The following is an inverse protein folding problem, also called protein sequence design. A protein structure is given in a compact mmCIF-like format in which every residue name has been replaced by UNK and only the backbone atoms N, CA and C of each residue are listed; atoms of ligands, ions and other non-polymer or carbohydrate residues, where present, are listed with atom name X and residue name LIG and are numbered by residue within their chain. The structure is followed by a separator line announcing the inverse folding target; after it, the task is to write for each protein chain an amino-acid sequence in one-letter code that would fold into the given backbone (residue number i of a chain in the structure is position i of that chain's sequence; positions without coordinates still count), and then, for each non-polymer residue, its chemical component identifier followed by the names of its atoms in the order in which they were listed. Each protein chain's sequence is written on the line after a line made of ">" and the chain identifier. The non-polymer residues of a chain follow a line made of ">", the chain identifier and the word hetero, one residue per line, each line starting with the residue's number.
data_IF_497324433305
#
_entry.id   IF_497324433305
#
_cell.length_a   1.000
_cell.length_b   1.000
_cell.length_c   1.000
_cell.angle_alpha   90.00
_cell.angle_beta   90.00
_cell.angle_gamma   90.00
#
_symmetry.space_group_name_H-M   'P 1'
#
loop_
_entity.id
_entity.type
_entity.pdbx_description
1 polymer ?
#
# COMPACT_ATOMS: atom_id res chain seq x y z
N UNK A 1 8.59 -10.89 -10.09
CA UNK A 1 7.94 -11.44 -8.96
C UNK A 1 6.77 -12.31 -9.84
N UNK A 2 5.97 -11.37 -10.44
CA UNK A 2 4.58 -12.37 -11.29
C UNK A 2 4.93 -13.43 -11.74
N UNK A 3 5.60 -14.22 -12.19
CA UNK A 3 6.18 -15.66 -13.24
C UNK A 3 5.99 -16.49 -12.00
N UNK A 4 6.33 -16.33 -10.61
CA UNK A 4 5.73 -16.90 -8.91
C UNK A 4 5.15 -16.61 -8.21
N UNK A 5 4.38 -15.92 -8.87
CA UNK A 5 3.32 -15.54 -7.45
C UNK A 5 2.15 -17.00 -7.57
N UNK A 6 1.87 -17.49 -6.98
CA UNK A 6 0.86 -18.38 -6.63
C UNK A 6 -0.20 -18.67 -5.74
N UNK A 7 -1.54 -19.14 -5.96
CA UNK A 7 -2.60 -18.57 -5.60
C UNK A 7 -2.51 -18.56 -3.98
N UNK A 8 -1.85 -19.41 -3.44
CA UNK A 8 -1.55 -19.37 -2.15
C UNK A 8 -1.19 -17.98 -1.26
N UNK A 9 -0.21 -17.42 -2.54
CA UNK A 9 0.45 -16.36 -1.91
C UNK A 9 -0.30 -15.12 -1.96
N UNK A 10 -1.24 -15.09 -3.16
CA UNK A 10 -2.41 -14.41 -3.35
C UNK A 10 -3.67 -14.26 -2.55
N UNK A 11 -3.99 -15.74 -1.75
CA UNK A 11 -5.00 -15.62 -0.98
C UNK A 11 -4.25 -15.05 0.66
N UNK A 12 -3.05 -15.40 0.84
CA UNK A 12 -2.42 -14.51 2.05
C UNK A 12 -2.17 -12.76 2.08
N UNK A 13 -1.59 -12.42 0.82
CA UNK A 13 -2.46 -10.96 0.21
C UNK A 13 -3.28 -10.60 0.18
N UNK A 14 -4.43 -11.46 -0.18
CA UNK A 14 -6.03 -10.89 0.43
C UNK A 14 -6.46 -10.98 1.92
N UNK A 15 -5.69 -11.97 2.79
CA UNK A 15 -6.13 -12.06 4.68
C UNK A 15 -4.95 -10.60 4.85
N UNK A 16 -3.98 -9.72 4.18
CA UNK A 16 -3.18 -9.00 4.56
C UNK A 16 -4.26 -7.69 4.41
N UNK A 17 -4.80 -7.72 3.65
CA UNK A 17 -5.85 -6.50 2.83
C UNK A 17 -6.81 -6.64 3.49
N UNK A 18 -7.56 -7.59 4.26
CA UNK A 18 -8.80 -7.70 5.14
C UNK A 18 -8.06 -7.48 6.49
N UNK A 19 -7.07 -7.72 7.07
CA UNK A 19 -6.76 -7.10 7.90
C UNK A 19 -6.78 -5.74 8.14
N UNK A 20 -5.49 -5.07 6.58
CA UNK A 20 -5.80 -3.73 7.00
C UNK A 20 -7.45 -2.86 7.42
N UNK A 21 -7.89 -3.63 5.89
CA UNK A 21 -9.37 -3.15 6.48
C UNK A 21 -10.61 -3.02 8.07
N UNK A 22 -9.69 -3.95 8.46
CA UNK A 22 -10.40 -4.59 9.89
C UNK A 22 -9.72 -3.22 10.98
N UNK A 23 -8.74 -2.65 10.18
CA UNK A 23 -7.63 -2.28 11.50
C UNK A 23 -8.03 -1.03 12.76
N UNK A 24 -7.69 -0.85 13.44
CA UNK A 24 -8.59 -0.09 14.29
C UNK A 24 -7.23 1.43 14.90
N UNK A 25 -6.17 1.22 14.55
CA UNK A 25 -4.88 2.11 14.64
C UNK A 25 -4.13 1.95 13.23
N UNK A 26 -3.39 3.40 12.94
CA UNK A 26 -2.90 3.31 12.25
C UNK A 26 -1.54 2.14 12.56
N UNK A 27 -1.11 1.59 13.33
CA UNK A 27 0.18 0.62 13.66
C UNK A 27 -0.47 -0.64 12.91
N UNK A 28 -1.33 -0.97 13.26
CA UNK A 28 -2.30 -2.22 12.59
C UNK A 28 -2.10 -1.77 10.93
N UNK A 29 -2.77 -0.81 10.80
CA UNK A 29 -3.06 -0.81 9.35
C UNK A 29 -1.51 -1.01 8.56
N UNK A 30 -0.47 -0.32 9.22
CA UNK A 30 0.89 -0.36 8.07
C UNK A 30 1.29 -1.66 8.16
N UNK A 31 1.07 -2.02 9.19
CA UNK A 31 1.77 -2.98 9.15
C UNK A 31 1.28 -4.26 8.27
N UNK A 32 -0.13 -4.50 8.22
CA UNK A 32 -0.92 -5.00 7.14
C UNK A 32 -0.49 -4.76 5.76
N UNK A 33 -0.82 -3.22 5.38
CA UNK A 33 -0.06 -2.81 4.08
C UNK A 33 1.15 -3.22 3.61
N UNK A 34 1.92 -3.50 4.82
CA UNK A 34 3.42 -3.63 4.43
C UNK A 34 3.81 -5.38 4.24
N UNK A 35 2.83 -6.18 4.91
CA UNK A 35 2.48 -7.76 4.67
C UNK A 35 2.03 -7.92 3.21
N UNK A 36 1.37 -6.71 3.29
CA UNK A 36 0.57 -7.03 1.26
C UNK A 36 1.84 -6.91 0.25
N UNK A 37 2.21 -5.67 0.57
CA UNK A 37 3.33 -5.65 -0.75
C UNK A 37 4.73 -6.48 -0.59
N UNK A 38 5.03 -7.23 0.72
CA UNK A 38 6.35 -7.78 1.12
C UNK A 38 5.19 -9.11 0.35
N UNK A 39 4.22 -9.51 0.72
CA UNK A 39 3.74 -11.00 -0.57
C UNK A 39 3.62 -10.92 -1.88
N UNK A 40 3.43 -9.81 -2.51
CA UNK A 40 3.66 -9.92 -3.90
C UNK A 40 4.68 -9.32 -4.27
N UNK A 41 5.56 -9.00 -3.35
CA UNK A 41 7.20 -9.06 -4.20
C UNK A 41 7.98 -9.94 -3.95
N UNK A 42 7.90 -10.08 -2.64
CA UNK A 42 9.16 -11.63 -2.08
C UNK A 42 9.47 -12.14 -2.89
N UNK A 43 8.59 -13.19 -4.09
CA UNK A 43 9.10 -14.16 -5.02
C UNK A 43 9.76 -13.33 -6.04
N UNK A 44 10.07 -12.29 -6.37
CA UNK A 44 10.90 -11.82 -7.34
C UNK A 44 12.39 -12.27 -6.81
N UNK A 45 12.56 -12.76 -5.47
CA UNK A 45 14.35 -13.40 -5.35
C UNK A 45 15.40 -12.56 -5.40
N UNK A 46 15.13 -10.92 -5.29
CA UNK A 46 16.29 -9.77 -5.00
C UNK A 46 16.35 -9.33 -3.55
N UNK A 47 16.96 -9.85 -2.84
CA UNK A 47 17.21 -9.74 -1.70
C UNK A 47 17.51 -7.74 -0.99
N UNK A 48 18.21 -7.43 -2.03
CA UNK A 48 18.61 -6.32 -1.89
C UNK A 48 17.67 -5.00 -2.16
N UNK A 49 16.79 -5.54 -3.34
CA UNK A 49 15.44 -4.95 -4.03
C UNK A 49 14.61 -4.61 -2.62
N UNK A 50 14.38 -5.65 -1.87
CA UNK A 50 13.60 -5.77 -0.95
C UNK A 50 14.06 -5.23 0.29
N UNK A 51 14.61 -5.25 0.63
CA UNK A 51 15.59 -4.67 1.80
C UNK A 51 15.38 -2.89 1.60
N UNK A 52 15.63 -2.38 0.07
CA UNK A 52 15.17 -1.35 0.04
C UNK A 52 13.74 -0.74 0.25
N UNK A 53 12.99 -1.34 -0.41
CA UNK A 53 11.61 -1.47 0.17
C UNK A 53 11.08 -1.03 1.23
N UNK A 54 11.89 -2.09 2.12
CA UNK A 54 11.02 -2.56 3.38
C UNK A 54 11.92 -1.03 4.05
N UNK A 55 13.14 -0.64 3.99
CA UNK A 55 13.57 0.63 4.29
C UNK A 55 12.15 2.00 4.21
N UNK A 56 12.36 1.87 2.77
CA UNK A 56 11.19 2.78 2.29
C UNK A 56 9.65 2.47 2.84
N UNK A 57 9.09 1.16 3.38
CA UNK A 57 8.02 1.46 4.06
C UNK A 57 8.60 2.06 5.17
N UNK A 58 9.47 1.90 6.14
CA UNK A 58 10.15 2.21 7.78
C UNK A 58 10.08 3.54 7.63
N UNK A 59 10.67 4.12 6.95
CA UNK A 59 10.74 5.65 6.32
C UNK A 59 9.33 6.39 6.43
N UNK A 60 8.41 6.12 5.18
CA UNK A 60 7.01 5.93 4.97
C UNK A 60 6.29 6.40 6.26
N UNK A 61 6.33 4.87 7.13
CA UNK A 61 5.47 4.79 8.35
C UNK A 61 5.68 6.11 9.43
N UNK A 62 7.51 6.36 9.87
CA UNK A 62 7.31 7.54 10.20
C UNK A 62 6.35 8.67 10.20
N UNK A 63 6.31 9.02 8.64
CA UNK A 63 5.59 10.10 8.21
C UNK A 63 4.41 10.04 8.88
N UNK A 64 3.57 9.05 8.45
CA UNK A 64 2.43 8.49 8.85
C UNK A 64 1.96 8.71 10.00
N UNK A 65 3.06 7.89 10.87
CA UNK A 65 2.83 7.93 12.48
C UNK A 65 2.76 9.69 12.79
N UNK A 66 3.09 10.16 12.39
CA UNK A 66 3.23 11.93 13.02
C UNK A 66 2.47 12.60 12.29
N UNK A 67 1.81 12.39 10.92
CA UNK A 67 0.32 13.09 10.59
C UNK A 67 -0.94 12.57 10.90
N UNK A 68 -0.76 11.06 11.20
CA UNK A 68 -2.01 10.38 11.87
C UNK A 68 -2.75 11.58 12.66
N UNK A 69 -3.81 11.84 12.56
CA UNK A 69 -5.00 12.52 13.33
C UNK A 69 -6.27 11.88 13.00
N UNK A 70 -7.11 11.97 14.38
CA UNK A 70 -8.17 11.02 14.60
C UNK A 70 -9.93 11.17 13.41
N UNK A 71 -9.12 11.67 12.48
CA UNK A 71 -10.17 12.27 11.61
C UNK A 71 -9.96 11.44 10.16
N UNK A 72 -9.26 10.14 10.39
CA UNK A 72 -8.77 8.81 9.53
C UNK A 72 -10.10 7.64 9.61
N UNK A 73 -11.03 7.76 8.48
CA UNK A 73 -11.41 6.77 8.19
C UNK A 73 -11.33 6.02 7.57
N UNK A 74 -11.56 4.76 7.83
CA UNK A 74 -11.14 3.43 7.71
C UNK A 74 -11.97 3.11 6.07
N UNK A 75 -10.95 3.74 5.04
CA UNK A 75 -11.53 3.46 3.84
C UNK A 75 -11.18 2.07 3.32
N UNK A 76 -12.20 1.32 2.85
CA UNK A 76 -11.93 0.21 2.17
C UNK A 76 -10.47 0.48 1.15
N UNK A 77 -9.54 -0.78 1.13
CA UNK A 77 -8.27 0.18 0.39
C UNK A 77 -8.96 -1.19 -1.17
N UNK A 78 -9.56 -0.15 -2.08
CA UNK A 78 -9.94 -0.90 -3.37
C UNK A 78 -8.81 -0.96 -4.57
N UNK A 79 -7.41 -0.01 -4.28
CA UNK A 79 -6.21 -0.62 -4.84
C UNK A 79 -5.69 -1.68 -4.70
N UNK A 80 -5.50 -2.08 -3.45
CA UNK A 80 -5.16 -3.98 -3.18
C UNK A 80 -6.03 -4.72 -3.96
N UNK A 81 -7.42 -4.52 -3.80
CA UNK A 81 -8.34 -5.41 -4.31
C UNK A 81 -8.53 -5.59 -6.09
N UNK A 82 -7.75 -4.34 -6.51
CA UNK A 82 -7.75 -4.13 -7.68
C UNK A 82 -6.22 -4.41 -8.11
N UNK A 83 -5.55 -4.54 -7.82
CA UNK A 83 -3.79 -5.41 -7.69
C UNK A 83 -4.55 -6.75 -7.67
N UNK A 84 -4.93 -7.61 -6.56
CA UNK A 84 -5.21 -8.41 -6.60
C UNK A 84 -5.85 -9.35 -7.54
N UNK A 85 -6.76 -8.51 -8.10
CA UNK A 85 -7.89 -9.29 -9.32
C UNK A 85 -6.89 -9.43 -10.79
N UNK A 86 -6.29 -8.43 -10.84
CA UNK A 86 -5.14 -7.94 -12.16
C UNK A 86 -4.22 -9.37 -12.40
N UNK A 87 -3.83 -9.65 -10.60
CA UNK A 87 -2.68 -10.57 -10.70
C UNK A 87 -3.28 -11.83 -10.89
N UNK A 88 -4.67 -11.97 -10.12
CA UNK A 88 -5.31 -13.52 -10.19
C UNK A 88 -5.77 -13.78 -11.93
N UNK A 89 -5.83 -12.86 -12.81
CA UNK A 89 -6.43 -12.92 -13.52
C UNK A 89 -5.17 -12.90 -14.82
N UNK A 90 -3.17 -12.90 -14.58
CA UNK A 90 -2.54 -12.92 -14.64
C UNK A 90 -2.39 -11.75 -15.71
N UNK A 91 -3.04 -10.51 -15.39
CA UNK A 91 -3.03 -8.73 -15.88
C UNK A 91 -1.62 -8.41 -15.25
N UNK A 92 -0.73 -8.94 -15.34
CA UNK A 92 0.94 -8.29 -14.79
C UNK A 92 0.90 -6.80 -15.01
N UNK A 93 0.58 -6.43 -16.13
CA UNK A 93 0.74 -5.37 -16.57
C UNK A 93 -0.29 -4.26 -15.53
N UNK A 94 -0.90 -4.35 -16.00
CA UNK A 94 -1.99 -3.34 -15.01
C UNK A 94 -2.12 -3.60 -13.94
N UNK A 95 -1.75 -4.65 -13.14
CA UNK A 95 -1.49 -4.63 -10.88
C UNK A 95 -0.24 -3.73 -11.33
N UNK A 96 0.62 -3.94 -12.22
CA UNK A 96 1.72 -3.36 -12.03
C UNK A 96 1.45 -1.38 -12.22
N UNK A 97 1.38 -1.09 -13.30
CA UNK A 97 0.09 0.49 -13.15
C UNK A 97 -0.29 0.79 -12.13
N UNK A 98 -1.31 -0.16 -11.71
CA UNK A 98 -2.16 0.23 -10.62
C UNK A 98 -1.63 0.44 -9.13
N UNK A 99 -0.47 -0.79 -8.65
CA UNK A 99 0.71 -0.05 -7.63
C UNK A 99 1.59 1.04 -8.45
N UNK A 100 1.86 1.06 -9.28
CA UNK A 100 2.60 2.75 -9.05
C UNK A 100 1.58 3.67 -8.93
N UNK A 101 0.55 3.85 -9.32
CA UNK A 101 -0.44 5.01 -9.26
C UNK A 101 -0.41 5.09 -7.58
N UNK A 102 -0.76 3.68 -6.82
CA UNK A 102 -1.26 3.47 -5.34
C UNK A 102 0.09 4.22 -4.50
N UNK A 103 1.37 4.10 -4.83
CA UNK A 103 2.75 4.36 -4.14
C UNK A 103 2.74 5.71 -4.38
N UNK A 104 1.82 5.95 -5.62
CA UNK A 104 2.17 7.85 -5.61
C UNK A 104 1.64 8.41 -5.00
N UNK A 105 -0.25 8.13 -5.02
CA UNK A 105 -0.81 8.66 -4.01
C UNK A 105 -0.58 8.75 -2.24
N UNK A 106 -0.01 7.36 -1.97
CA UNK A 106 0.23 7.51 -0.64
C UNK A 106 1.06 8.60 -0.27
N UNK A 107 2.26 9.22 -0.92
CA UNK A 107 3.31 10.16 -1.00
C UNK A 107 3.01 11.54 -0.94
N UNK A 108 1.75 12.24 -1.75
CA UNK A 108 0.99 13.15 -2.10
C UNK A 108 -0.17 13.10 -2.34
N UNK A 109 -0.41 14.26 -1.19
CA UNK A 109 -2.38 15.06 -1.05
C UNK A 109 -2.33 16.04 -1.25
N UNK A 110 -2.52 16.87 -2.00
CA UNK A 110 -2.77 18.43 -2.57
C UNK A 110 -3.90 18.63 -1.34
N UNK A 111 -3.75 19.48 -0.88
CA UNK A 111 -4.70 19.85 0.52
C UNK A 111 -4.28 21.86 0.23
N UNK A 112 -6.13 21.86 -0.31
CA UNK A 112 -6.64 23.20 -0.29
C UNK A 112 -6.50 24.04 1.31
N UNK A 113 -5.40 24.85 1.38
CA UNK A 113 -5.18 25.59 2.58
C UNK A 113 -6.65 26.54 2.44
N UNK A 114 -7.12 27.59 3.76
CA UNK A 114 -7.93 28.01 4.13
C UNK A 114 -7.95 29.66 3.15
N UNK A 115 -6.91 29.65 3.06
CA UNK A 115 -5.83 30.81 2.19
C UNK A 115 -6.33 30.27 0.51
N UNK A 116 -6.38 29.85 0.04
CA UNK A 116 -7.23 29.07 -1.42
C UNK A 116 -5.62 28.31 -2.16
N UNK A 117 -4.53 28.68 -1.36
CA UNK A 117 -3.72 27.80 -1.72
C UNK A 117 -3.39 26.52 -1.67
N UNK A 118 -2.41 25.78 -2.64
CA UNK A 118 -2.58 24.12 -2.66
C UNK A 118 -1.21 23.87 -1.94
N UNK A 119 -0.59 23.20 -0.91
CA UNK A 119 0.11 22.39 -0.42
C UNK A 119 0.16 21.36 -0.61
N UNK A 120 1.03 20.68 -0.88
CA UNK A 120 1.42 19.10 -0.70
C UNK A 120 1.93 18.60 0.91
N UNK A 121 0.13 17.84 1.28
CA UNK A 121 0.28 17.28 2.39
C UNK A 121 0.92 15.39 2.45
N UNK A 122 2.00 14.91 2.95
CA UNK A 122 1.66 13.36 3.15
C UNK A 122 0.20 13.41 3.58
N UNK A 123 -0.72 13.06 2.75
CA UNK A 123 -1.97 11.73 3.07
C UNK A 123 -1.48 10.70 2.18
N UNK A 124 -1.66 10.02 3.22
CA UNK A 124 -2.16 8.14 2.98
C UNK A 124 -3.55 8.64 2.01
N UNK A 125 -4.09 7.87 1.37
CA UNK A 125 -4.80 7.12 1.05
C UNK A 125 -5.20 5.88 1.00
N UNK A 126 -5.61 5.14 1.47
CA UNK A 126 -6.29 3.96 1.02
C UNK A 126 -7.27 3.57 1.22
#
# INVERSE_FOLDING_TARGET
>A
AAPHLTSAILDLAEEATKAGDKSRDVRSWEEANRAFHRLILAPCGMPRLLATIDDLHAASARFLFAAWRSEWETRTDQDHRAILAALRQGNTESAAVTLGRHVQWIGRKPVRTASGTTREAFAIVG
#
